data_IF_073670514091
#
_entry.id   IF_073670514091
#
_cell.length_a   1.000
_cell.length_b   1.000
_cell.length_c   1.000
_cell.angle_alpha   90.00
_cell.angle_beta   90.00
_cell.angle_gamma   90.00
#
_symmetry.space_group_name_H-M   'P 1'
#
loop_
_entity.id
_entity.type
_entity.pdbx_description
1 polymer ?
#
# COMPACT_ATOMS: atom_id res chain seq x y z
N UNK A 1 -2.43 4.24 -1.10
CA UNK A 1 -2.09 3.20 -0.56
C UNK A 1 -2.66 3.05 0.74
N UNK A 2 -3.23 2.30 1.16
CA UNK A 2 -4.06 1.58 2.75
C UNK A 2 -3.54 1.75 3.62
N UNK A 3 -2.33 1.77 3.66
CA UNK A 3 -1.66 1.25 5.14
C UNK A 3 -1.02 2.60 5.99
N UNK A 4 -0.95 3.69 5.28
CA UNK A 4 -0.76 5.09 6.29
C UNK A 4 -1.96 5.33 6.60
N UNK A 5 -3.38 5.14 5.89
CA UNK A 5 -4.62 5.49 6.31
C UNK A 5 -5.07 4.97 7.39
N UNK A 6 -4.59 3.87 7.58
CA UNK A 6 -5.22 2.50 8.81
C UNK A 6 -5.12 2.67 10.33
N UNK A 7 -3.99 3.61 10.38
CA UNK A 7 -3.04 3.93 11.68
C UNK A 7 -3.14 5.94 11.66
N UNK A 8 -2.43 5.96 11.00
CA UNK A 8 -2.00 7.26 10.63
C UNK A 8 -2.94 8.41 9.82
N UNK A 9 -3.87 7.77 9.46
CA UNK A 9 -5.28 9.08 8.92
C UNK A 9 -6.50 8.14 8.92
N UNK A 10 -7.60 8.74 9.66
CA UNK A 10 -8.47 8.58 9.43
C UNK A 10 -9.15 8.92 8.18
N UNK A 11 -9.49 7.81 7.30
CA UNK A 11 -10.06 8.39 5.71
C UNK A 11 -11.36 8.69 5.84
N UNK A 12 -11.93 8.33 6.88
CA UNK A 12 -13.86 8.59 6.91
C UNK A 12 -14.18 10.30 7.47
N UNK A 13 -13.37 10.17 8.03
CA UNK A 13 -13.18 12.04 8.76
C UNK A 13 -13.01 13.28 7.35
N UNK A 14 -12.42 12.67 5.92
CA UNK A 14 -12.42 13.52 4.52
C UNK A 14 -12.89 13.02 3.74
N UNK A 15 -14.02 12.45 4.28
CA UNK A 15 -15.66 11.66 3.23
C UNK A 15 -15.72 11.06 2.25
N UNK A 16 -14.56 10.22 2.91
CA UNK A 16 -14.61 8.79 2.15
C UNK A 16 -15.72 7.46 3.10
N UNK A 17 -16.78 7.55 2.24
CA UNK A 17 -17.74 6.58 2.41
C UNK A 17 -17.40 4.97 2.58
N UNK A 18 -16.50 4.52 1.67
CA UNK A 18 -16.47 2.97 1.88
C UNK A 18 -14.90 2.72 1.82
N UNK A 19 -13.86 2.42 2.60
CA UNK A 19 -12.55 1.67 2.62
C UNK A 19 -12.45 0.24 2.44
N UNK A 20 -11.41 0.22 1.59
CA UNK A 20 -11.11 -1.60 1.16
C UNK A 20 -9.64 -1.23 1.18
N UNK A 21 -9.13 -2.02 2.27
CA UNK A 21 -7.72 -2.84 2.51
C UNK A 21 -7.27 -3.57 2.09
N UNK A 22 -6.09 -4.27 1.23
CA UNK A 22 -5.44 -5.20 1.54
C UNK A 22 -4.96 -5.35 2.75
N UNK A 23 -5.34 -6.64 3.67
CA UNK A 23 -5.33 -6.61 4.85
C UNK A 23 -3.95 -8.29 4.81
N UNK A 24 -3.71 -8.31 3.59
CA UNK A 24 -2.16 -8.92 3.23
C UNK A 24 -0.82 -8.35 3.57
N UNK A 25 -1.32 -6.81 3.36
CA UNK A 25 -0.28 -5.71 3.31
C UNK A 25 0.02 -5.37 5.09
N UNK A 26 0.06 -4.26 5.48
CA UNK A 26 0.30 -3.79 6.80
C UNK A 26 -0.44 -4.42 7.67
N UNK A 27 -1.78 -5.13 7.61
CA UNK A 27 -3.09 -5.31 8.39
C UNK A 27 -2.06 -6.60 8.82
N UNK A 28 -1.51 -7.68 8.48
CA UNK A 28 -1.00 -9.26 8.15
C UNK A 28 0.59 -8.80 9.61
N UNK A 29 1.19 -8.23 7.93
CA UNK A 29 2.34 -7.43 7.81
C UNK A 29 3.45 -8.41 7.82
N UNK A 30 3.38 -9.67 7.57
CA UNK A 30 4.00 -10.85 7.38
C UNK A 30 4.74 -11.46 5.68
N UNK A 31 3.34 -10.77 5.03
CA UNK A 31 3.27 -11.63 3.79
C UNK A 31 2.79 -13.10 3.57
N UNK A 32 2.41 -13.70 4.76
CA UNK A 32 1.97 -15.46 4.94
C UNK A 32 0.46 -15.38 4.97
N UNK A 33 -0.46 -14.34 4.55
CA UNK A 33 -1.63 -14.68 4.51
C UNK A 33 -2.38 -13.74 3.38
N UNK A 34 -3.23 -14.23 2.44
CA UNK A 34 -4.01 -13.12 1.50
C UNK A 34 -5.54 -13.15 1.92
N UNK A 35 -5.48 -11.84 2.36
CA UNK A 35 -7.04 -11.30 2.55
C UNK A 35 -7.71 -9.60 2.51
N UNK A 36 -8.59 -9.31 2.58
CA UNK A 36 -9.05 -8.02 2.41
C UNK A 36 -10.21 -7.75 3.63
N UNK A 37 -10.04 -6.37 3.95
CA UNK A 37 -10.83 -5.80 4.80
C UNK A 37 -11.85 -4.71 3.85
N UNK A 38 -13.46 -4.87 3.72
CA UNK A 38 -14.16 -3.60 3.51
C UNK A 38 -14.83 -2.95 5.04
N UNK A 39 -14.82 -1.23 4.85
CA UNK A 39 -15.12 -0.86 6.22
C UNK A 39 -16.70 0.03 5.10
N UNK A 40 -17.84 -0.08 5.54
CA UNK A 40 -18.16 1.16 5.15
C UNK A 40 -18.91 2.26 6.37
N UNK A 41 -18.59 3.60 6.14
CA UNK A 41 -19.17 4.24 7.04
C UNK A 41 -20.87 4.39 7.19
N UNK A 42 -22.07 3.97 6.56
CA UNK A 42 -23.06 3.81 6.32
C UNK A 42 -23.73 4.86 6.37
N UNK A 43 -22.76 6.11 6.03
CA UNK A 43 -23.72 7.88 5.54
C UNK A 43 -23.74 7.88 4.18
N UNK A 44 -23.67 7.15 3.02
CA UNK A 44 -23.96 7.25 1.82
C UNK A 44 -25.17 7.38 1.31
N UNK A 45 -25.71 8.24 0.84
CA UNK A 45 -27.78 8.13 0.87
C UNK A 45 -27.49 7.71 -0.56
N UNK A 46 -27.71 6.52 -0.51
CA UNK A 46 -28.00 5.35 -2.11
C UNK A 46 -29.21 5.90 -2.79
N UNK A 47 -30.36 6.21 -1.82
CA UNK A 47 -31.59 7.13 -2.80
C UNK A 47 -31.35 8.22 -3.58
N UNK A 48 -30.58 8.90 -2.20
CA UNK A 48 -30.57 10.57 -3.19
C UNK A 48 -29.57 9.80 -4.42
N UNK A 49 -28.84 9.70 -4.38
CA UNK A 49 -27.41 9.59 -5.55
C UNK A 49 -28.17 8.91 -6.89
N UNK A 50 -29.68 8.51 -6.78
CA UNK A 50 -30.18 8.06 -8.25
C UNK A 50 -29.31 6.76 -8.99
N UNK A 51 -27.97 6.42 -8.51
CA UNK A 51 -27.23 5.95 -9.07
C UNK A 51 -27.38 4.46 -9.48
N UNK A 52 -28.03 3.70 -8.11
CA UNK A 52 -27.58 2.57 -7.55
C UNK A 52 -28.55 2.01 -7.40
N UNK A 53 -29.95 1.68 -8.19
CA UNK A 53 -31.42 0.94 -7.90
C UNK A 53 -31.39 -0.37 -7.82
N UNK A 54 -30.24 -0.81 -7.59
CA UNK A 54 -30.15 -2.24 -6.99
C UNK A 54 -29.85 -2.36 -5.56
N UNK A 55 -29.77 -1.27 -4.93
CA UNK A 55 -29.77 -1.01 -3.34
C UNK A 55 -31.25 -0.36 -2.71
N UNK A 56 -32.38 0.47 -3.94
CA UNK A 56 -32.86 0.61 -3.63
C UNK A 56 -34.55 -0.03 -3.83
N UNK A 57 -34.57 -0.64 -5.05
CA UNK A 57 -35.43 -1.53 -5.51
C UNK A 57 -35.71 -2.99 -4.84
N UNK A 58 -36.93 -3.70 -4.68
CA UNK A 58 -36.63 -5.10 -4.32
C UNK A 58 -35.70 -6.00 -5.23
N UNK A 59 -34.24 -6.54 -4.05
CA UNK A 59 -33.97 -7.82 -5.10
C UNK A 59 -35.00 -8.71 -4.75
N UNK A 60 -35.30 -9.44 -6.11
CA UNK A 60 -36.00 -10.92 -6.21
C UNK A 60 -35.17 -12.27 -6.18
N UNK A 61 -33.77 -12.30 -5.87
CA UNK A 61 -33.04 -12.81 -5.76
C UNK A 61 -32.24 -13.64 -4.11
N UNK A 62 -33.20 -12.51 -3.49
CA UNK A 62 -33.02 -12.44 -1.80
C UNK A 62 -34.21 -11.51 -1.03
N UNK A 63 -35.73 -12.44 -1.31
CA UNK A 63 -36.32 -12.62 -0.43
C UNK A 63 -37.21 -11.27 -0.58
N UNK A 64 -36.77 -10.28 -1.78
CA UNK A 64 -37.91 -9.17 -2.34
C UNK A 64 -36.98 -7.99 -1.34
N UNK A 65 -35.67 -8.05 -0.88
CA UNK A 65 -35.21 -6.84 0.16
C UNK A 65 -34.79 -6.15 -0.33
N UNK A 66 -35.24 -4.34 -0.01
CA UNK A 66 -34.68 -3.62 -0.39
C UNK A 66 -33.73 -2.78 1.03
N UNK A 67 -32.61 -3.12 0.28
CA UNK A 67 -31.02 -3.15 1.42
C UNK A 67 -31.36 -1.15 1.94
N UNK A 68 -31.90 -0.21 1.15
CA UNK A 68 -31.95 0.88 1.90
C UNK A 68 -33.32 1.19 3.07
N UNK A 69 -34.36 0.52 2.65
CA UNK A 69 -35.35 0.45 3.39
C UNK A 69 -35.03 -0.45 4.50
N UNK A 70 -34.31 -2.01 4.11
CA UNK A 70 -34.62 -2.60 5.23
C UNK A 70 -33.67 -3.13 6.28
N UNK A 71 -32.19 -2.58 6.02
CA UNK A 71 -31.14 -2.25 6.60
C UNK A 71 -30.51 -0.96 6.53
N UNK A 72 -31.25 0.02 6.39
CA UNK A 72 -30.80 1.21 6.17
C UNK A 72 -29.19 1.42 6.35
N UNK A 73 -28.24 2.16 7.15
CA UNK A 73 -27.24 2.25 7.14
C UNK A 73 -26.08 1.27 6.63
N UNK A 74 -26.72 -0.27 6.98
CA UNK A 74 -25.71 -1.52 6.65
C UNK A 74 -26.25 -2.02 5.14
N UNK A 75 -26.72 -1.02 4.73
CA UNK A 75 -27.30 -1.19 2.77
C UNK A 75 -26.24 -1.87 1.83
N UNK A 76 -24.96 -1.59 2.00
CA UNK A 76 -24.01 -1.90 1.65
C UNK A 76 -23.25 -3.66 1.93
N UNK A 77 -22.60 -3.17 2.92
CA UNK A 77 -22.45 -4.23 3.50
C UNK A 77 -23.18 -5.80 3.60
N UNK A 78 -24.90 -5.32 3.79
CA UNK A 78 -25.72 -6.92 3.69
C UNK A 78 -25.50 -6.91 2.29
N UNK A 79 -25.55 -6.06 0.91
CA UNK A 79 -25.85 -6.59 -0.71
C UNK A 79 -24.28 -7.28 -0.39
N UNK A 80 -23.38 -6.85 -0.37
CA UNK A 80 -21.83 -7.64 -0.40
C UNK A 80 -22.27 -8.88 0.04
N UNK A 81 -22.87 -9.34 1.32
CA UNK A 81 -22.52 -10.30 1.55
C UNK A 81 -23.88 -11.55 1.44
N UNK A 82 -25.22 -10.73 0.79
CA UNK A 82 -26.16 -11.44 0.36
C UNK A 82 -26.10 -11.86 -0.97
N UNK A 83 -25.46 -11.31 -2.00
CA UNK A 83 -25.22 -11.37 -3.10
C UNK A 83 -23.69 -11.85 -3.40
N UNK A 84 -22.73 -11.25 -3.37
CA UNK A 84 -21.38 -11.52 -3.53
C UNK A 84 -20.36 -12.27 -3.03
N UNK A 85 -20.76 -12.73 -1.27
CA UNK A 85 -20.24 -13.79 -0.86
C UNK A 85 -20.89 -15.14 -1.01
N UNK A 86 -22.13 -14.97 -0.82
CA UNK A 86 -23.31 -15.56 -0.89
C UNK A 86 -22.82 -16.63 -2.28
N UNK A 87 -22.94 -15.81 -3.82
CA UNK A 87 -23.09 -16.43 -4.61
C UNK A 87 -21.59 -17.11 -5.42
N UNK A 88 -20.21 -16.31 -5.05
CA UNK A 88 -18.63 -16.60 -4.75
C UNK A 88 -18.65 -17.13 -3.87
N UNK A 89 -19.04 -17.47 -2.57
CA UNK A 89 -18.11 -18.09 -1.56
C UNK A 89 -16.83 -18.05 -0.97
N UNK A 90 -16.60 -16.41 -1.72
CA UNK A 90 -15.24 -15.82 -1.57
C UNK A 90 -14.85 -15.21 -0.12
N UNK A 91 -15.09 -16.48 1.19
CA UNK A 91 -14.74 -16.47 2.66
C UNK A 91 -13.49 -16.25 2.63
N UNK A 92 -13.12 -15.23 3.84
CA UNK A 92 -11.86 -15.66 4.04
C UNK A 92 -11.55 -16.61 5.23
N UNK A 93 -10.35 -17.77 4.98
CA UNK A 93 -10.26 -18.90 5.63
C UNK A 93 -10.02 -18.11 7.32
N UNK A 94 -10.99 -19.04 8.45
CA UNK A 94 -10.20 -18.50 9.77
C UNK A 94 -9.41 -18.35 10.16
N UNK A 95 -8.16 -19.17 9.58
CA UNK A 95 -6.78 -19.18 9.89
C UNK A 95 -6.33 -17.75 9.83
N UNK A 96 -6.44 -17.47 8.18
CA UNK A 96 -5.95 -16.17 8.09
C UNK A 96 -6.35 -14.91 8.49
N UNK A 97 -7.86 -15.12 8.85
CA UNK A 97 -8.71 -14.07 9.68
C UNK A 97 -7.75 -14.13 11.15
N UNK A 98 -7.52 -14.97 11.99
CA UNK A 98 -6.78 -14.64 13.48
C UNK A 98 -5.55 -14.17 13.14
N UNK A 99 -4.35 -14.95 12.01
CA UNK A 99 -3.11 -13.82 11.65
C UNK A 99 -3.16 -12.47 11.61
N UNK A 100 -4.26 -12.08 10.61
CA UNK A 100 -4.81 -10.69 10.62
C UNK A 100 -5.00 -9.91 11.95
N UNK A 101 -5.65 -10.92 13.04
CA UNK A 101 -6.14 -9.93 14.13
C UNK A 101 -4.77 -9.88 14.58
N UNK A 102 -4.06 -10.95 15.12
CA UNK A 102 -2.83 -10.94 15.84
C UNK A 102 -1.79 -10.00 14.65
N UNK A 103 -1.69 -9.44 13.66
CA UNK A 103 -1.24 -8.23 13.11
C UNK A 103 -1.31 -7.33 13.29
N UNK A 104 -3.23 -7.32 13.50
CA UNK A 104 -3.55 -5.82 13.99
C UNK A 104 -3.19 -4.95 15.35
N UNK A 105 -2.74 -6.38 16.27
CA UNK A 105 -2.55 -5.87 17.73
C UNK A 105 -1.19 -5.26 17.71
N UNK A 106 -0.19 -5.13 16.73
CA UNK A 106 0.87 -4.36 16.93
C UNK A 106 0.98 -4.01 15.77
N UNK A 107 -0.14 -3.59 14.97
CA UNK A 107 0.03 -2.75 13.38
C UNK A 107 0.32 -1.05 14.00
N UNK A 108 0.39 -0.47 14.69
CA UNK A 108 0.28 0.93 15.10
C UNK A 108 2.26 1.24 15.06
N UNK A 109 2.66 0.03 16.43
CA UNK A 109 3.72 -0.30 16.43
C UNK A 109 4.56 -0.62 15.20
N UNK A 110 4.49 -1.18 14.42
CA UNK A 110 4.89 -1.75 13.08
C UNK A 110 5.30 -0.43 12.13
N UNK A 111 3.85 -0.04 11.59
CA UNK A 111 3.69 1.82 11.35
C UNK A 111 4.47 2.21 11.35
N UNK A 112 5.01 2.84 12.55
CA UNK A 112 5.22 3.35 13.50
C UNK A 112 7.07 3.18 12.74
N UNK A 113 7.48 2.55 13.63
CA UNK A 113 8.81 1.84 12.96
C UNK A 113 9.01 1.90 11.02
N UNK A 114 8.45 1.11 10.89
CA UNK A 114 8.06 1.45 9.08
C UNK A 114 8.16 3.03 8.59
N UNK A 115 8.20 4.10 9.10
CA UNK A 115 8.07 5.16 8.65
C UNK A 115 9.52 5.61 9.20
N UNK A 116 9.56 5.51 10.24
CA UNK A 116 10.94 6.17 11.05
C UNK A 116 12.14 5.57 10.37
N UNK A 117 11.98 4.57 9.93
CA UNK A 117 13.03 3.62 9.15
C UNK A 117 13.52 4.25 8.01
N UNK A 118 12.30 5.10 6.56
CA UNK A 118 11.98 4.85 5.70
C UNK A 118 12.45 6.37 5.44
N UNK A 119 12.40 7.53 6.41
CA UNK A 119 12.62 8.79 6.47
C UNK A 119 13.82 8.88 6.74
N UNK A 120 14.81 7.96 7.47
CA UNK A 120 16.09 8.16 7.66
C UNK A 120 16.76 7.74 5.99
N UNK A 121 16.41 6.85 5.66
CA UNK A 121 16.96 5.78 4.44
C UNK A 121 16.90 6.91 3.30
N UNK A 122 15.43 7.67 3.07
CA UNK A 122 15.23 8.62 2.53
C UNK A 122 16.26 9.91 2.47
N UNK A 123 16.24 10.52 3.67
CA UNK A 123 17.47 11.17 4.05
C UNK A 123 18.83 11.04 3.70
N UNK A 124 19.34 9.66 3.56
CA UNK A 124 20.95 8.72 3.50
C UNK A 124 20.99 8.99 1.82
N UNK A 125 19.37 8.49 1.23
CA UNK A 125 20.03 8.79 -0.26
C UNK A 125 19.75 9.45 -1.09
N UNK A 126 18.96 10.76 -0.48
CA UNK A 126 18.85 12.08 -1.08
C UNK A 126 20.06 12.54 -1.10
N UNK A 127 20.70 12.17 -0.37
CA UNK A 127 22.39 12.86 0.10
C UNK A 127 23.68 12.24 -0.78
N UNK A 128 22.74 11.06 -1.53
CA UNK A 128 24.02 9.97 -2.03
C UNK A 128 24.37 10.17 -3.04
N UNK A 129 26.19 9.98 -3.50
CA UNK A 129 26.32 10.88 -5.10
C UNK A 129 26.21 9.40 -5.90
N UNK A 130 25.67 8.75 -5.69
CA UNK A 130 24.99 7.71 -7.01
C UNK A 130 23.40 7.48 -7.19
N UNK A 131 22.64 8.43 -6.06
CA UNK A 131 21.51 8.74 -6.23
C UNK A 131 21.14 9.82 -7.64
N UNK A 132 20.63 9.49 -8.37
CA UNK A 132 19.41 10.67 -9.12
C UNK A 132 18.86 11.17 -8.39
N UNK A 133 17.76 10.63 -8.04
CA UNK A 133 16.55 11.30 -7.08
C UNK A 133 15.86 10.21 -6.24
N UNK A 134 15.31 10.76 -5.65
CA UNK A 134 14.19 9.92 -4.70
C UNK A 134 12.59 10.50 -4.32
N UNK A 135 11.91 9.65 -5.07
CA UNK A 135 10.25 10.03 -4.87
C UNK A 135 10.11 9.72 -3.81
N UNK A 136 10.01 10.57 -2.97
CA UNK A 136 9.12 10.53 -1.82
C UNK A 136 8.45 12.09 -0.98
N UNK A 137 7.32 11.98 -0.96
CA UNK A 137 6.26 12.81 -0.84
C UNK A 137 6.35 14.22 0.15
N UNK A 138 7.48 13.57 1.27
CA UNK A 138 8.13 15.10 2.44
C UNK A 138 9.33 15.20 2.31
N UNK A 139 9.82 14.98 1.16
CA UNK A 139 11.27 15.74 0.47
C UNK A 139 11.00 17.17 0.19
N UNK A 140 11.62 18.67 0.72
CA UNK A 140 11.10 19.33 0.30
C UNK A 140 11.10 19.87 -1.21
N UNK A 141 11.87 19.66 -1.75
CA UNK A 141 11.51 19.16 -3.39
C UNK A 141 10.94 18.88 -4.00
N UNK A 142 9.91 17.44 -3.39
CA UNK A 142 8.82 16.88 -3.86
C UNK A 142 7.82 18.07 -4.15
N UNK A 143 6.79 17.70 -5.57
CA UNK A 143 5.84 18.96 -6.18
C UNK A 143 4.61 18.37 -4.89
N UNK A 144 4.72 17.63 -4.03
CA UNK A 144 3.57 16.59 -3.47
C UNK A 144 3.58 17.33 -1.90
N UNK A 145 4.59 18.21 -1.30
CA UNK A 145 5.00 18.05 0.00
C UNK A 145 4.25 19.14 0.99
N UNK A 146 3.70 20.03 0.30
CA UNK A 146 3.00 20.19 0.96
C UNK A 146 1.68 19.83 1.25
N UNK A 147 1.00 18.91 0.28
CA UNK A 147 -0.06 18.04 0.70
C UNK A 147 0.01 17.26 1.18
N UNK A 148 1.36 16.77 0.95
CA UNK A 148 1.86 15.72 2.27
C UNK A 148 2.22 16.23 3.66
N UNK A 149 2.57 17.36 4.32
CA UNK A 149 2.16 18.55 5.38
C UNK A 149 0.74 18.38 6.13
N UNK A 150 -0.15 18.68 4.63
CA UNK A 150 -1.13 18.85 5.18
C UNK A 150 -2.45 17.75 5.38
N UNK A 151 -2.17 16.23 4.47
CA UNK A 151 -2.76 14.90 5.05
C UNK A 151 -2.18 14.04 5.26
N UNK A 152 -0.90 14.19 5.68
CA UNK A 152 -0.05 13.12 6.53
C UNK A 152 1.20 13.64 7.26
N UNK A 153 0.51 14.23 8.20
CA UNK A 153 1.77 15.51 9.38
C UNK A 153 2.28 14.27 10.22
N UNK A 154 1.90 12.76 10.60
CA UNK A 154 2.73 11.94 10.81
C UNK A 154 3.29 10.80 10.34
N UNK A 155 3.32 11.22 9.13
CA UNK A 155 4.23 10.52 8.31
C UNK A 155 3.75 9.92 6.89
N UNK A 156 4.73 9.64 5.97
CA UNK A 156 4.06 9.71 4.38
C UNK A 156 3.82 7.87 4.14
N UNK A 157 4.23 7.10 5.09
CA UNK A 157 4.69 5.33 4.69
C UNK A 157 5.85 5.39 4.46
N UNK A 158 6.26 4.32 4.27
CA UNK A 158 7.56 3.33 3.77
C UNK A 158 8.27 3.08 2.68
N UNK A 159 6.96 3.11 1.47
CA UNK A 159 6.99 2.88 0.35
C UNK A 159 7.29 3.68 -0.82
N UNK A 160 8.21 3.36 -1.75
CA UNK A 160 8.82 4.72 -2.07
C UNK A 160 9.96 4.39 -2.93
N UNK A 161 10.37 5.40 -4.46
CA UNK A 161 11.31 4.64 -5.50
C UNK A 161 12.56 5.79 -5.13
N UNK A 162 13.47 5.37 -6.08
CA UNK A 162 14.92 6.01 -6.05
C UNK A 162 15.46 5.72 -7.15
N UNK A 163 15.97 6.76 -8.16
CA UNK A 163 16.91 6.55 -9.21
C UNK A 163 18.14 6.57 -8.99
N UNK A 164 18.82 5.57 -9.54
CA UNK A 164 19.92 5.23 -9.79
C UNK A 164 20.89 5.99 -10.86
N UNK A 165 22.36 6.83 -10.52
CA UNK A 165 22.55 7.17 -11.69
C UNK A 165 23.26 6.32 -12.74
N UNK A 166 23.04 6.47 -14.15
CA UNK A 166 22.67 5.12 -14.81
C UNK A 166 22.01 4.98 -15.43
N UNK A 167 21.88 3.54 -15.94
CA UNK A 167 20.67 2.60 -16.56
C UNK A 167 19.83 1.65 -15.48
N UNK A 168 19.43 0.76 -16.39
CA UNK A 168 19.07 -0.44 -15.90
C UNK A 168 19.59 -1.66 -15.08
N UNK A 169 21.03 -1.67 -15.84
CA UNK A 169 22.27 -2.53 -15.07
C UNK A 169 22.74 -2.09 -14.29
N UNK A 170 23.03 -0.63 -14.10
CA UNK A 170 23.32 -0.35 -12.69
C UNK A 170 22.31 -0.50 -11.16
N UNK A 171 20.72 -0.01 -11.59
CA UNK A 171 20.12 -0.27 -10.68
C UNK A 171 19.71 -2.02 -10.54
N UNK A 172 20.00 -3.15 -11.24
CA UNK A 172 20.12 -4.10 -11.24
C UNK A 172 20.92 -4.96 -10.30
N UNK A 173 22.52 -4.13 -10.50
CA UNK A 173 23.79 -4.58 -9.53
C UNK A 173 23.86 -4.20 -8.50
N UNK A 174 22.52 -3.07 -8.58
CA UNK A 174 22.78 -2.44 -6.71
C UNK A 174 21.53 -3.62 -6.15
N UNK A 175 20.54 -3.69 -6.66
CA UNK A 175 19.50 -4.92 -6.11
C UNK A 175 20.46 -6.40 -5.89
N UNK A 176 21.12 -6.32 -6.88
CA UNK A 176 22.16 -8.02 -6.93
C UNK A 176 22.79 -7.72 -5.75
N UNK A 177 23.09 -6.52 -5.09
CA UNK A 177 24.52 -6.74 -4.06
C UNK A 177 23.69 -6.25 -2.68
N UNK A 178 22.39 -6.17 -2.37
CA UNK A 178 21.44 -6.19 -1.35
C UNK A 178 21.90 -7.75 -0.52
N UNK A 179 21.97 -7.79 0.81
CA UNK A 179 21.98 -9.01 1.49
C UNK A 179 21.15 -8.96 2.52
N UNK A 180 20.42 -7.78 2.89
CA UNK A 180 19.56 -7.70 3.69
C UNK A 180 18.02 -7.51 3.25
N UNK A 181 17.75 -6.78 2.35
CA UNK A 181 16.71 -6.05 1.43
C UNK A 181 16.35 -7.90 0.24
N UNK A 182 15.12 -8.44 0.60
CA UNK A 182 14.82 -9.51 -0.30
C UNK A 182 14.30 -8.78 -1.43
N UNK A 183 14.90 -9.53 -2.77
CA UNK A 183 14.15 -9.41 -3.97
C UNK A 183 12.86 -9.91 -4.21
N UNK A 184 11.63 -9.00 -3.88
CA UNK A 184 10.45 -9.76 -4.24
C UNK A 184 9.08 -8.74 -4.72
N UNK A 185 8.56 -9.61 -5.41
CA UNK A 185 7.41 -8.40 -5.26
C UNK A 185 6.27 -7.87 -4.01
N UNK A 186 6.23 -7.86 -3.06
CA UNK A 186 5.24 -7.33 -1.82
C UNK A 186 5.67 -5.73 -1.36
N UNK A 187 4.46 -5.46 -0.57
CA UNK A 187 5.23 -3.93 0.30
C UNK A 187 4.39 -4.87 1.44
N UNK A 188 5.03 -3.54 2.64
CA UNK A 188 4.24 -3.49 4.12
C UNK A 188 5.14 -4.71 4.62
N UNK A 189 6.13 -5.25 4.46
CA UNK A 189 6.12 -6.93 5.04
C UNK A 189 7.48 -5.94 6.56
N UNK A 190 7.31 -6.96 7.38
CA UNK A 190 8.45 -6.85 8.70
C UNK A 190 9.49 -6.96 8.25
N UNK A 191 9.92 -7.42 7.05
CA UNK A 191 11.14 -7.95 6.29
C UNK A 191 11.02 -6.05 4.88
N UNK A 192 12.55 -5.73 4.63
CA UNK A 192 13.00 -4.81 3.65
C UNK A 192 13.02 -5.54 2.54
N UNK A 193 12.21 -4.87 1.48
CA UNK A 193 11.64 -5.38 0.30
C UNK A 193 12.37 -4.54 -0.80
N UNK A 194 12.98 -4.93 -2.20
CA UNK A 194 13.42 -4.60 -3.25
C UNK A 194 12.67 -4.91 -4.09
N UNK A 195 12.85 -4.24 -5.47
CA UNK A 195 12.20 -4.81 -6.48
C UNK A 195 12.74 -3.71 -7.77
N UNK A 196 12.69 -4.23 -8.95
CA UNK A 196 13.31 -3.30 -9.98
C UNK A 196 11.98 -3.43 -10.57
N UNK A 197 11.03 -2.29 -11.04
CA UNK A 197 9.97 -2.11 -11.87
C UNK A 197 9.48 -2.61 -12.93
N UNK A 198 10.45 -1.58 -13.90
CA UNK A 198 10.54 -2.18 -14.84
C UNK A 198 10.67 -3.37 -15.41
N UNK A 199 11.71 -4.35 -15.03
CA UNK A 199 12.17 -5.55 -15.07
C UNK A 199 10.96 -6.81 -15.09
N UNK A 200 9.53 -6.56 -13.54
CA UNK A 200 8.99 -7.30 -12.78
C UNK A 200 8.13 -6.87 -12.66
N UNK A 201 7.43 -5.99 -11.89
CA UNK A 201 6.64 -5.60 -11.66
C UNK A 201 5.42 -4.34 -12.95
N UNK A 202 5.91 -4.48 -13.86
CA UNK A 202 5.58 -4.29 -14.95
C UNK A 202 6.77 -4.24 -16.20
N UNK A 203 7.23 -5.64 -16.41
CA UNK A 203 7.74 -5.79 -17.31
C UNK A 203 6.98 -6.38 -18.58
N UNK A 204 5.58 -6.54 -18.58
CA UNK A 204 4.96 -6.73 -19.14
C UNK A 204 4.36 -5.41 -20.20
N UNK A 205 4.78 -4.21 -19.93
CA UNK A 205 4.45 -2.64 -20.57
C UNK A 205 5.86 -2.58 -21.85
N UNK A 206 5.23 -2.24 -22.39
CA UNK A 206 6.30 -0.99 -23.55
C UNK A 206 6.88 -0.50 -22.89
N UNK A 207 8.29 -0.21 -23.68
CA UNK A 207 9.07 0.83 -22.83
C UNK A 207 8.83 2.55 -22.82
N UNK A 208 7.85 2.84 -23.97
CA UNK A 208 7.39 4.00 -23.87
C UNK A 208 5.79 3.92 -23.03
N UNK A 209 5.41 2.76 -22.48
CA UNK A 209 4.43 2.85 -21.43
C UNK A 209 4.80 2.96 -20.58
N UNK A 210 5.78 2.33 -19.96
CA UNK A 210 6.22 2.50 -18.75
C UNK A 210 6.65 3.64 -18.50
N UNK A 211 7.58 4.07 -19.36
CA UNK A 211 7.83 5.81 -19.17
C UNK A 211 6.52 6.57 -18.63
N UNK A 212 5.69 6.47 -19.58
CA UNK A 212 4.53 7.30 -19.68
C UNK A 212 4.11 7.18 -18.21
N UNK A 213 4.00 5.67 -17.66
CA UNK A 213 3.79 5.43 -16.15
C UNK A 213 4.14 6.48 -15.04
N UNK A 214 5.66 6.84 -15.67
CA UNK A 214 6.64 7.56 -14.32
C UNK A 214 7.72 6.07 -14.07
N UNK A 215 7.73 4.99 -14.73
CA UNK A 215 8.69 3.87 -14.29
C UNK A 215 10.02 4.09 -14.86
N UNK A 216 10.92 4.59 -14.58
CA UNK A 216 12.17 4.61 -15.57
C UNK A 216 13.36 3.55 -15.57
N UNK A 217 14.00 2.88 -16.55
CA UNK A 217 14.96 1.64 -16.23
C UNK A 217 15.88 1.47 -15.22
N UNK A 218 16.27 3.04 -14.47
CA UNK A 218 17.46 3.24 -13.16
C UNK A 218 16.48 3.07 -12.23
N UNK A 219 15.20 3.00 -12.47
CA UNK A 219 14.25 3.07 -10.52
C UNK A 219 14.68 1.91 -10.01
N UNK A 220 14.51 2.16 -8.93
CA UNK A 220 14.45 1.18 -7.47
C UNK A 220 13.23 1.13 -6.57
N UNK A 221 12.35 0.59 -6.23
CA UNK A 221 11.57 0.66 -5.47
C UNK A 221 11.53 -0.36 -4.02
N UNK A 222 11.64 0.70 -3.07
CA UNK A 222 11.90 -0.02 -1.59
C UNK A 222 10.73 -0.15 -1.13
N UNK A 223 10.50 -1.30 -0.09
CA UNK A 223 9.30 -1.52 1.20
C UNK A 223 10.18 -1.60 2.36
N UNK A 224 10.18 -0.57 3.40
CA UNK A 224 10.87 -0.49 4.18
C UNK A 224 10.68 -1.25 5.33
N UNK A 225 11.29 -2.45 5.95
CA UNK A 225 11.11 -3.29 7.14
C UNK A 225 11.24 -2.48 8.28
N UNK A 226 10.78 -3.52 9.27
CA UNK A 226 11.76 -3.43 11.06
C UNK A 226 13.13 -3.29 11.78
N UNK A 227 13.71 -3.88 11.01
CA UNK A 227 15.64 -4.14 11.26
C UNK A 227 15.89 -2.86 11.81
N UNK A 228 16.91 -3.03 12.42
CA UNK A 228 17.94 -1.90 12.57
C UNK A 228 17.89 -1.29 11.47
N UNK A 229 17.81 0.18 11.40
CA UNK A 229 18.13 1.18 10.25
C UNK A 229 19.17 1.34 9.97
N UNK A 230 20.44 1.46 10.47
CA UNK A 230 21.57 1.57 10.65
C UNK A 230 22.33 0.07 9.70
N UNK A 231 21.88 -1.26 10.15
CA UNK A 231 22.24 -2.10 9.14
C UNK A 231 21.58 -2.20 7.84
N UNK A 232 20.38 -1.80 7.81
CA UNK A 232 19.73 -1.28 6.47
C UNK A 232 20.55 -0.01 5.76
N UNK A 233 20.70 0.99 6.04
CA UNK A 233 21.51 1.96 5.72
C UNK A 233 23.00 1.67 5.03
N UNK A 234 23.60 0.80 5.80
CA UNK A 234 25.01 0.08 5.27
C UNK A 234 24.84 -1.01 4.40
N UNK A 235 23.95 -1.91 4.19
CA UNK A 235 23.68 -2.73 3.26
C UNK A 235 23.38 -1.46 1.73
N UNK A 236 22.44 -0.50 1.86
CA UNK A 236 22.32 0.05 0.59
C UNK A 236 23.91 0.84 0.51
N UNK A 237 24.37 1.33 1.28
CA UNK A 237 25.33 2.04 1.19
C UNK A 237 26.88 1.14 0.09
N UNK A 238 26.65 -0.29 0.77
CA UNK A 238 27.74 -1.17 0.28
C UNK A 238 27.35 -1.31 -1.52
N UNK A 239 26.34 -1.61 -1.58
CA UNK A 239 25.21 -1.66 -2.77
C UNK A 239 25.46 -1.02 -4.12
N UNK A 240 24.99 0.43 -3.28
CA UNK A 240 25.05 1.87 -3.86
C UNK A 240 27.23 1.80 -4.68
N UNK A 241 28.10 1.42 -3.84
CA UNK A 241 29.75 1.28 -3.91
C UNK A 241 29.75 0.62 -5.11
N UNK A 242 28.75 -0.52 -5.68
CA UNK A 242 28.85 -1.69 -6.55
C UNK A 242 29.09 -1.16 -7.64
N UNK A 243 28.26 -0.07 -7.78
CA UNK A 243 28.23 0.94 -9.47
C UNK A 243 28.67 2.00 -9.43
#
# INVERSE_FOLDING_TARGET
>A
SAASDVYKRQVFSRGVDIAVHSATKFIGGHGTSIGGVIVDSGRFDWEASGKFPQFVDPDPSYHDISYTRDVGAAAFVTAVRTQLLRDTGAAMSPFNAFLFLQGLETLSLRVERHVSNAEKIVEFLAGHPKVEQVNYPKLADSPYHTLAEKYFPKGVGSIFTFNVKGGEKEARKVIDSLEIFSDLANVADAKSLVVHPATTTHGQMSPETQLAAGIKPNQIRLSIGLENVDDLIEDLKIALESI
#
